data_IF_490735566895
#
_entry.id   IF_490735566895
#
_cell.length_a   1.000
_cell.length_b   1.000
_cell.length_c   1.000
_cell.angle_alpha   90.00
_cell.angle_beta   90.00
_cell.angle_gamma   90.00
#
_symmetry.space_group_name_H-M   'P 1'
#
loop_
_entity.id
_entity.type
_entity.pdbx_description
1 polymer ?
#
# COMPACT_ATOMS: atom_id res chain seq x y z
N UNK A 1 -0.87 17.74 -3.46
CA UNK A 1 -1.51 16.67 -2.58
C UNK A 1 -2.85 17.41 -2.09
N UNK A 2 -3.93 16.29 -2.35
CA UNK A 2 -5.82 16.96 -2.19
C UNK A 2 -6.43 16.12 -1.96
N UNK A 3 -6.99 16.59 -1.30
CA UNK A 3 -8.36 15.36 -1.38
C UNK A 3 -8.68 14.12 -2.56
N UNK A 4 -9.13 13.12 -2.36
CA UNK A 4 -9.17 11.96 -3.16
C UNK A 4 -8.28 11.44 -3.74
N UNK A 5 -6.75 11.59 -3.30
CA UNK A 5 -6.07 11.41 -3.78
C UNK A 5 -5.31 9.97 -3.47
N UNK A 6 -5.18 9.10 -4.03
CA UNK A 6 -4.89 7.88 -3.66
C UNK A 6 -3.40 7.36 -3.61
N UNK A 7 -3.41 6.57 -2.67
CA UNK A 7 -1.64 5.74 -2.74
C UNK A 7 -1.72 4.48 -2.37
N UNK A 8 -0.58 3.74 -3.10
CA UNK A 8 -0.74 2.80 -2.83
C UNK A 8 0.41 2.33 -2.08
N UNK A 9 0.19 1.55 -0.93
CA UNK A 9 1.51 0.82 -0.52
C UNK A 9 1.43 -0.81 -0.59
N UNK A 10 2.80 -1.98 -0.70
CA UNK A 10 3.29 -2.67 -1.01
C UNK A 10 4.07 -3.30 0.20
N UNK A 11 3.29 -4.64 0.22
CA UNK A 11 4.67 -5.40 1.13
C UNK A 11 4.26 -6.84 1.29
N UNK A 12 4.85 -7.66 2.07
CA UNK A 12 4.53 -9.23 1.48
C UNK A 12 4.46 -10.18 2.83
N UNK A 13 3.44 -10.67 2.67
CA UNK A 13 2.56 -11.38 3.93
C UNK A 13 2.89 -13.25 3.69
N UNK A 14 3.91 -13.73 4.36
CA UNK A 14 4.20 -15.36 3.76
C UNK A 14 4.74 -15.56 2.39
N UNK A 15 5.17 -15.04 1.54
CA UNK A 15 5.72 -14.73 0.33
C UNK A 15 4.67 -14.36 -0.65
N UNK A 16 3.29 -13.79 -0.56
CA UNK A 16 2.41 -13.10 -1.06
C UNK A 16 2.42 -11.60 -1.21
N UNK A 17 2.44 -11.07 -2.21
CA UNK A 17 2.43 -9.80 -1.97
C UNK A 17 1.49 -8.96 -2.37
N UNK A 18 0.85 -8.34 -1.24
CA UNK A 18 -0.07 -7.12 -1.33
C UNK A 18 0.09 -6.31 -1.43
N UNK A 19 -1.00 -5.53 -1.97
CA UNK A 19 -1.05 -3.89 -2.60
C UNK A 19 -2.10 -3.10 -1.76
N UNK A 20 -1.93 -2.58 -1.19
CA UNK A 20 -3.22 -1.89 0.10
C UNK A 20 -3.34 -0.71 -1.11
N UNK A 21 -4.50 -0.07 -1.17
CA UNK A 21 -5.00 1.71 -1.50
C UNK A 21 -5.62 2.01 -0.47
N UNK A 22 -4.56 3.56 -0.38
CA UNK A 22 -5.00 4.23 0.82
C UNK A 22 -5.94 5.42 0.11
N UNK A 23 -6.58 6.39 0.51
CA UNK A 23 -7.29 7.22 -0.33
C UNK A 23 -7.02 8.39 1.05
N UNK A 24 -6.76 9.45 0.24
CA UNK A 24 -6.75 10.78 1.14
C UNK A 24 -8.09 11.35 1.24
N UNK A 25 -8.73 11.04 2.74
CA UNK A 25 -9.80 11.36 2.70
C UNK A 25 -9.92 12.69 3.28
N UNK A 26 -9.31 13.51 3.71
CA UNK A 26 -9.00 15.18 4.72
C UNK A 26 -8.04 15.25 4.23
N UNK A 27 -7.84 16.97 4.48
CA UNK A 27 -6.73 17.42 4.65
C UNK A 27 -7.17 18.50 5.86
N UNK A 28 -6.55 18.75 7.38
CA UNK A 28 -7.09 19.58 8.10
C UNK A 28 -5.99 19.74 8.88
N UNK A 29 -6.21 20.96 9.31
CA UNK A 29 -4.90 21.71 10.41
C UNK A 29 -3.19 21.15 10.13
N UNK A 30 -2.92 21.42 8.80
CA UNK A 30 -1.85 20.92 8.62
C UNK A 30 -1.40 19.07 8.55
N UNK A 31 -2.53 18.37 9.19
CA UNK A 31 -2.50 17.09 8.71
C UNK A 31 -3.34 16.28 7.91
N UNK A 32 -2.69 15.09 7.05
CA UNK A 32 -3.44 14.75 6.18
C UNK A 32 -3.94 13.31 6.70
N UNK A 33 -5.15 12.74 6.21
CA UNK A 33 -6.19 11.47 6.49
C UNK A 33 -6.16 11.06 6.02
N UNK A 34 -5.90 9.63 5.23
CA UNK A 34 -5.91 8.32 4.66
C UNK A 34 -6.82 7.71 4.99
N UNK A 35 -6.98 6.85 4.60
CA UNK A 35 -8.44 5.61 4.99
C UNK A 35 -7.80 4.33 4.04
N UNK A 36 -7.39 3.63 4.58
CA UNK A 36 -7.39 2.25 3.86
C UNK A 36 -8.36 1.67 3.05
N UNK A 37 -8.60 1.92 1.59
CA UNK A 37 -9.88 1.48 0.56
C UNK A 37 -9.73 -0.48 0.51
N UNK A 38 -10.75 -1.31 1.46
CA UNK A 38 -11.22 -2.39 1.67
C UNK A 38 -12.72 -2.86 1.52
N UNK A 39 -12.22 -4.13 1.70
CA UNK A 39 -14.08 -4.58 2.06
C UNK A 39 -14.71 -4.29 3.62
N UNK A 40 -14.42 -3.78 4.31
CA UNK A 40 -14.94 -3.37 5.88
C UNK A 40 -14.73 -1.85 5.41
N UNK A 41 -14.02 -0.80 4.94
CA UNK A 41 -14.07 0.43 4.71
C UNK A 41 -14.81 1.21 3.46
N UNK A 42 -14.90 0.44 2.66
CA UNK A 42 -15.75 0.65 1.38
C UNK A 42 -16.39 -0.37 0.50
N UNK A 43 -17.69 0.12 0.61
CA UNK A 43 -18.44 -0.74 0.16
C UNK A 43 -20.19 -0.21 -0.29
N UNK A 44 -21.49 -1.10 -0.64
CA UNK A 44 -22.49 -0.54 -0.41
C UNK A 44 -23.03 -0.30 0.49
N UNK A 45 -23.76 1.07 0.20
CA UNK A 45 -24.58 2.23 1.65
C UNK A 45 -25.84 1.56 2.10
N UNK A 46 -26.35 1.48 0.67
CA UNK A 46 -28.00 0.88 0.55
C UNK A 46 -27.91 -0.70 -0.25
N UNK A 47 -29.28 -1.23 0.28
CA UNK A 47 -29.10 -2.34 -0.08
C UNK A 47 -30.31 -2.04 -1.51
N UNK A 48 -30.56 -1.27 -1.93
CA UNK A 48 -32.16 -0.90 -2.98
C UNK A 48 -31.00 -0.16 -4.24
N UNK A 49 -30.27 1.19 -4.03
CA UNK A 49 -29.65 1.99 -4.77
C UNK A 49 -28.23 1.60 -5.49
N UNK A 50 -27.39 1.15 -6.02
CA UNK A 50 -25.98 1.04 -6.10
C UNK A 50 -25.24 2.14 -6.13
N UNK A 51 -25.70 2.27 -4.96
CA UNK A 51 -24.65 3.84 -3.79
C UNK A 51 -23.33 2.95 -3.68
N UNK A 52 -21.82 3.16 -3.87
CA UNK A 52 -20.94 3.10 -2.92
C UNK A 52 -20.53 4.11 -2.39
N UNK A 53 -19.52 3.60 -1.09
CA UNK A 53 -18.81 4.85 -0.38
C UNK A 53 -18.18 4.42 0.71
N UNK A 54 -17.84 4.97 1.45
CA UNK A 54 -17.29 4.69 2.92
C UNK A 54 -17.92 4.09 3.70
N UNK A 55 -17.81 3.13 4.92
CA UNK A 55 -18.22 2.43 5.71
C UNK A 55 -17.96 3.44 6.81
N UNK A 56 -19.14 3.85 7.39
CA UNK A 56 -18.79 4.69 8.82
C UNK A 56 -19.97 3.61 9.85
N UNK A 57 -19.07 3.52 10.99
CA UNK A 57 -17.53 3.88 11.56
C UNK A 57 -16.50 3.68 10.72
N UNK A 58 -15.55 4.42 10.25
CA UNK A 58 -14.24 3.43 9.90
C UNK A 58 -13.12 3.39 10.88
N UNK A 59 -12.99 2.15 11.05
CA UNK A 59 -12.23 1.71 12.24
C UNK A 59 -10.72 2.60 12.16
N UNK A 60 -10.09 2.84 13.51
CA UNK A 60 -8.73 3.64 13.85
C UNK A 60 -7.73 2.96 12.76
N UNK A 61 -8.11 1.30 13.03
CA UNK A 61 -6.33 0.24 12.78
C UNK A 61 -6.34 0.80 10.93
N UNK A 62 -7.59 0.99 9.89
CA UNK A 62 -7.60 1.44 8.85
C UNK A 62 -7.56 2.92 8.29
N UNK A 63 -6.91 3.76 9.72
CA UNK A 63 -6.69 5.31 9.02
C UNK A 63 -5.23 5.63 9.60
N UNK A 64 -4.92 6.42 8.24
CA UNK A 64 -3.83 6.80 8.69
C UNK A 64 -3.41 8.46 9.02
N UNK A 65 -2.55 8.83 9.70
CA UNK A 65 -2.83 10.57 10.06
C UNK A 65 -1.25 10.34 9.57
N UNK A 66 -0.86 11.94 9.10
CA UNK A 66 0.46 12.27 8.98
C UNK A 66 0.62 13.40 8.89
N UNK A 67 1.83 14.32 8.94
CA UNK A 67 1.85 15.75 8.85
C UNK A 67 2.34 15.84 7.29
N UNK A 68 1.51 16.93 6.86
CA UNK A 68 1.86 17.47 5.25
C UNK A 68 3.43 18.13 5.07
N UNK A 69 3.95 18.33 6.14
CA UNK A 69 5.10 18.99 6.06
C UNK A 69 5.79 17.51 5.55
N UNK A 70 5.98 17.10 6.67
CA UNK A 70 6.57 15.61 6.81
C UNK A 70 6.67 14.90 5.86
N UNK A 71 5.57 14.86 4.69
CA UNK A 71 4.93 14.49 3.21
C UNK A 71 4.54 13.17 3.48
N UNK A 72 3.80 12.15 2.58
CA UNK A 72 3.18 11.35 2.86
C UNK A 72 3.95 10.11 3.32
N UNK A 73 3.51 9.34 4.81
CA UNK A 73 4.24 8.35 4.98
C UNK A 73 5.07 7.42 4.23
N UNK A 74 6.23 6.85 4.20
CA UNK A 74 7.11 6.46 3.69
C UNK A 74 6.63 4.86 3.19
N UNK A 75 6.63 4.52 1.64
CA UNK A 75 6.20 3.22 1.40
C UNK A 75 5.02 3.35 0.81
N UNK A 76 4.30 4.44 0.82
CA UNK A 76 2.93 5.19 -0.03
C UNK A 76 3.19 6.01 -0.85
N UNK A 77 2.70 5.33 -1.85
CA UNK A 77 3.36 5.92 -3.23
C UNK A 77 2.38 6.08 -4.45
N UNK A 78 2.30 7.06 -5.47
CA UNK A 78 1.47 7.17 -6.30
C UNK A 78 0.96 6.15 -7.54
N UNK A 79 1.51 5.06 -7.31
CA UNK A 79 1.35 4.30 -8.68
C UNK A 79 1.92 3.25 -7.96
N UNK A 80 1.19 1.98 -8.46
CA UNK A 80 1.27 0.29 -7.87
C UNK A 80 3.27 0.15 -8.04
N UNK A 81 3.34 0.74 -9.48
CA UNK A 81 4.87 0.08 -9.68
C UNK A 81 6.09 0.71 -9.10
N UNK A 82 5.63 1.69 -7.69
CA UNK A 82 6.63 2.48 -7.50
C UNK A 82 6.43 2.15 -5.83
N UNK A 83 5.24 1.70 -5.46
CA UNK A 83 4.88 1.16 -4.50
C UNK A 83 6.06 -0.03 -4.04
N UNK A 84 5.43 -1.09 -5.62
CA UNK A 84 6.19 -2.36 -5.44
C UNK A 84 7.97 -2.02 -5.45
N UNK A 85 8.25 -1.27 -5.85
CA UNK A 85 9.85 -0.87 -6.12
C UNK A 85 10.33 -0.68 -4.76
N UNK A 86 9.48 0.28 -3.74
CA UNK A 86 9.68 0.71 -2.68
C UNK A 86 9.74 -0.33 -1.17
N UNK A 87 8.91 -1.61 -1.82
CA UNK A 87 9.03 -2.94 -1.08
C UNK A 87 10.15 -3.42 -1.17
N UNK A 88 10.51 -3.35 -2.38
CA UNK A 88 11.84 -4.39 -2.63
C UNK A 88 12.87 -3.93 -2.28
N UNK A 89 13.30 -2.54 -2.37
CA UNK A 89 14.14 -1.68 -1.48
C UNK A 89 14.21 -1.86 -0.13
N UNK A 90 13.33 -1.88 0.51
CA UNK A 90 13.04 -2.46 1.83
C UNK A 90 13.66 -3.70 2.57
N UNK A 91 13.01 -5.09 1.23
CA UNK A 91 13.06 -6.10 1.63
C UNK A 91 14.83 -6.52 1.47
N UNK A 92 15.41 -5.61 0.73
CA UNK A 92 16.51 -5.91 -0.10
C UNK A 92 17.53 -5.35 1.33
N UNK A 93 17.08 -4.13 1.93
CA UNK A 93 17.70 -3.24 2.86
C UNK A 93 17.54 -4.58 4.11
N UNK A 94 16.31 -5.12 4.51
CA UNK A 94 16.03 -6.14 5.62
C UNK A 94 17.26 -7.61 5.50
N UNK A 95 17.33 -7.89 4.21
CA UNK A 95 18.25 -8.71 3.57
C UNK A 95 19.56 -8.45 3.88
N UNK A 96 20.23 -7.65 3.97
CA UNK A 96 21.64 -6.95 4.10
C UNK A 96 21.93 -6.93 5.48
N UNK A 97 20.59 -5.95 6.49
CA UNK A 97 21.14 -6.25 7.77
C UNK A 97 21.19 -7.58 8.39
N UNK A 98 20.38 -8.38 7.55
CA UNK A 98 20.23 -10.06 8.60
C UNK A 98 21.11 -11.20 7.78
N UNK A 99 22.35 -10.59 7.86
CA UNK A 99 23.21 -11.14 6.62
C UNK A 99 23.62 -12.48 6.96
N UNK A 100 23.72 -13.05 8.75
CA UNK A 100 24.15 -14.12 9.69
C UNK A 100 23.10 -14.96 9.47
N UNK A 101 21.79 -14.39 9.33
CA UNK A 101 20.43 -15.44 9.67
C UNK A 101 19.99 -16.20 8.53
N UNK A 102 20.70 -17.35 8.33
CA UNK A 102 19.95 -18.43 7.11
C UNK A 102 18.85 -18.43 6.86
N UNK A 103 17.54 -18.47 8.35
CA UNK A 103 16.30 -18.62 7.88
C UNK A 103 15.84 -17.08 7.09
N UNK A 104 16.37 -16.15 8.02
CA UNK A 104 15.58 -14.24 7.69
C UNK A 104 16.18 -14.16 6.05
N UNK A 105 17.41 -14.85 6.04
CA UNK A 105 17.89 -14.97 4.15
C UNK A 105 16.69 -15.39 3.40
N UNK A 106 16.74 -16.61 3.68
CA UNK A 106 15.89 -17.23 2.45
C UNK A 106 14.30 -16.84 2.73
N UNK A 107 13.70 -15.99 3.70
CA UNK A 107 12.71 -15.20 3.60
C UNK A 107 12.58 -14.25 2.97
N UNK A 108 13.58 -13.38 3.01
CA UNK A 108 14.00 -11.93 1.60
C UNK A 108 14.11 -12.45 0.65
N UNK A 109 14.90 -13.25 0.17
CA UNK A 109 15.00 -14.01 -0.93
C UNK A 109 13.96 -14.42 -1.82
N UNK A 110 12.96 -15.30 -1.15
CA UNK A 110 11.50 -15.51 -1.29
C UNK A 110 10.68 -14.21 -1.65
N UNK A 111 10.64 -13.17 -0.56
CA UNK A 111 9.89 -11.99 -0.67
C UNK A 111 10.18 -10.56 -1.51
N UNK A 112 11.65 -10.71 -2.00
CA UNK A 112 12.07 -9.98 -3.16
C UNK A 112 11.86 -10.77 -4.68
N UNK A 113 11.74 -12.18 -4.58
CA UNK A 113 11.64 -13.12 -5.71
C UNK A 113 10.13 -12.50 -5.85
N UNK A 114 8.93 -12.88 -5.02
CA UNK A 114 7.60 -12.49 -5.20
C UNK A 114 7.28 -11.02 -5.66
N UNK A 115 8.10 -9.80 -5.09
CA UNK A 115 8.15 -9.02 -5.59
C UNK A 115 7.92 -8.39 -6.85
N UNK A 116 9.51 -8.95 -7.11
CA UNK A 116 9.80 -8.81 -8.45
C UNK A 116 9.06 -9.65 -9.51
N UNK A 117 8.33 -10.50 -9.38
CA UNK A 117 7.60 -11.15 -10.38
C UNK A 117 6.09 -10.59 -10.64
N UNK A 118 5.70 -10.02 -9.21
CA UNK A 118 4.99 -8.94 -9.81
C UNK A 118 5.05 -7.79 -9.92
N UNK A 119 5.70 -7.08 -10.01
CA UNK A 119 6.21 -5.86 -10.89
C UNK A 119 6.59 -6.01 -12.07
N UNK A 120 7.41 -6.90 -12.50
CA UNK A 120 7.09 -7.78 -14.02
C UNK A 120 6.19 -7.38 -14.28
N UNK A 121 4.66 -8.19 -14.08
CA UNK A 121 3.22 -8.40 -14.82
C UNK A 121 2.78 -7.26 -15.08
N UNK A 122 2.87 -6.13 -13.98
CA UNK A 122 2.96 -5.00 -13.80
C UNK A 122 2.94 -3.81 -15.04
N UNK A 123 4.31 -4.24 -15.22
CA UNK A 123 5.17 -3.74 -16.48
C UNK A 123 4.79 -3.90 -17.62
N UNK A 124 4.66 -5.61 -17.65
CA UNK A 124 4.13 -6.47 -19.15
C UNK A 124 2.83 -5.78 -19.57
N UNK A 125 2.10 -5.94 -18.24
CA UNK A 125 0.30 -5.61 -18.71
C UNK A 125 0.16 -4.14 -18.89
N UNK A 126 1.04 -3.23 -18.60
CA UNK A 126 1.32 -1.71 -19.14
C UNK A 126 1.81 -1.40 -20.46
N UNK A 127 2.55 -2.11 -20.62
CA UNK A 127 3.31 -2.13 -22.04
C UNK A 127 2.02 -3.30 -23.46
N UNK A 128 1.33 -4.09 -22.79
CA UNK A 128 0.44 -3.97 -23.65
C UNK A 128 -1.01 -3.33 -23.88
N UNK A 129 -1.10 -2.31 -23.17
CA UNK A 129 -2.16 -1.22 -23.18
C UNK A 129 -2.03 -0.11 -23.92
#
# INVERSE_FOLDING_TARGET
>A
MKEGDVYFHAWVDEGKVEIDEHVLRTIRGGHGFMTQRNSVTWGKRSTKNGDYGWLDPVPMLWRTKFSIERGVPAGHCRSKSAALRSALALERARRARNREDPECLAECDRDIAALERRLARIKAKAKAS
#
